data_IF_295616840391
#
_entry.id   IF_295616840391
#
_cell.length_a   1.000
_cell.length_b   1.000
_cell.length_c   1.000
_cell.angle_alpha   90.00
_cell.angle_beta   90.00
_cell.angle_gamma   90.00
#
_symmetry.space_group_name_H-M   'P 1'
#
loop_
_entity.id
_entity.type
_entity.pdbx_description
1 polymer ?
#
# COMPACT_ATOMS: atom_id res chain seq x y z
N UNK A 1 -9.04 -7.80 -7.91
CA UNK A 1 -9.19 -7.12 -6.35
C UNK A 1 -8.62 -6.36 -6.48
N UNK A 2 -8.42 -5.33 -6.11
CA UNK A 2 -6.71 -4.63 -5.55
C UNK A 2 -6.96 -4.18 -3.96
N UNK A 3 -5.90 -4.36 -3.31
CA UNK A 3 -5.92 -4.26 -2.12
C UNK A 3 -5.50 -2.70 -1.75
N UNK A 4 -5.90 -2.35 -0.94
CA UNK A 4 -6.06 -0.97 -0.54
C UNK A 4 -5.14 -0.51 0.87
N UNK A 5 -4.15 -0.28 0.82
CA UNK A 5 -3.17 0.22 1.86
C UNK A 5 -4.01 1.50 2.39
N UNK A 6 -3.86 1.64 3.62
CA UNK A 6 -4.25 2.90 4.16
C UNK A 6 -2.95 4.04 4.69
N UNK A 7 -2.90 5.11 3.73
CA UNK A 7 -2.12 5.87 4.60
C UNK A 7 -2.56 6.96 5.38
N UNK A 8 -2.76 7.28 6.58
CA UNK A 8 -2.98 8.56 7.55
C UNK A 8 -2.91 9.63 7.65
N UNK A 9 -1.55 9.74 7.10
CA UNK A 9 -0.97 11.07 7.07
C UNK A 9 -0.16 11.46 5.59
N UNK A 10 -0.65 11.04 4.16
CA UNK A 10 0.31 10.91 3.37
C UNK A 10 -0.28 11.14 2.20
N UNK A 11 -0.20 12.33 1.36
CA UNK A 11 -0.83 11.97 0.16
C UNK A 11 -0.27 11.74 -1.04
N UNK A 12 -0.39 11.12 -2.25
CA UNK A 12 0.71 10.26 -2.83
C UNK A 12 0.03 10.97 -4.30
N UNK A 13 0.86 11.54 -4.81
CA UNK A 13 0.60 12.19 -6.10
C UNK A 13 1.20 10.66 -7.65
N UNK A 14 0.51 11.07 -8.49
CA UNK A 14 1.02 10.55 -9.43
C UNK A 14 2.33 10.31 -10.25
N UNK A 15 3.07 9.32 -9.92
CA UNK A 15 4.48 8.90 -10.86
C UNK A 15 5.27 9.60 -9.39
N UNK A 16 4.87 9.55 -8.24
CA UNK A 16 5.89 9.69 -7.28
C UNK A 16 6.60 8.30 -6.59
N UNK A 17 7.75 8.27 -6.46
CA UNK A 17 8.12 6.72 -6.21
C UNK A 17 7.88 7.48 -3.97
N UNK A 18 7.03 7.05 -3.45
CA UNK A 18 7.49 6.76 -1.96
C UNK A 18 8.08 5.62 -1.42
N UNK A 19 9.08 5.42 -0.61
CA UNK A 19 9.15 4.49 0.21
C UNK A 19 8.80 4.28 1.46
N UNK A 20 7.54 2.92 1.70
CA UNK A 20 7.14 2.83 2.65
C UNK A 20 8.08 1.81 3.24
N UNK A 21 8.10 2.12 5.04
CA UNK A 21 8.36 0.89 5.86
C UNK A 21 7.30 0.38 6.15
N UNK A 22 7.04 -0.78 5.82
CA UNK A 22 5.83 -1.93 5.99
C UNK A 22 6.03 -2.52 7.64
N UNK A 23 6.10 -2.36 8.39
CA UNK A 23 6.34 -2.86 9.76
C UNK A 23 5.32 -3.86 10.22
N UNK A 24 4.36 -3.55 10.29
CA UNK A 24 2.87 -4.50 10.85
C UNK A 24 3.04 -5.58 10.41
N UNK A 25 2.48 -6.93 11.17
CA UNK A 25 2.86 -8.17 10.33
C UNK A 25 1.51 -7.72 9.25
N UNK A 26 0.10 -7.94 9.42
CA UNK A 26 -0.96 -7.59 8.58
C UNK A 26 -1.01 -6.90 7.29
N UNK A 27 -0.09 -6.15 7.14
CA UNK A 27 0.40 -5.35 6.42
C UNK A 27 1.48 -5.91 5.15
N UNK A 28 2.08 -6.51 5.83
CA UNK A 28 3.16 -7.52 5.55
C UNK A 28 2.87 -8.92 4.46
N UNK A 29 1.60 -9.46 5.30
CA UNK A 29 1.17 -10.73 4.87
C UNK A 29 -0.09 -10.08 3.33
N UNK A 30 -0.67 -8.43 3.47
CA UNK A 30 -1.43 -8.09 2.40
C UNK A 30 -0.31 -7.55 0.79
N UNK A 31 1.01 -6.97 1.86
CA UNK A 31 1.71 -7.11 0.69
C UNK A 31 2.15 -8.39 0.07
N UNK A 32 2.82 -9.17 0.80
CA UNK A 32 2.98 -10.50 0.65
C UNK A 32 1.92 -11.04 -0.69
N UNK A 33 0.68 -11.01 -0.88
CA UNK A 33 -0.25 -11.03 -1.21
C UNK A 33 -0.71 -10.46 -2.79
N UNK A 34 -0.22 -9.30 -2.79
CA UNK A 34 -0.41 -8.17 -3.86
C UNK A 34 1.09 -8.51 -4.54
N UNK A 35 2.36 -9.17 -3.77
CA UNK A 35 3.15 -9.41 -4.78
C UNK A 35 3.06 -10.64 -5.76
N UNK A 36 2.32 -11.82 -4.86
CA UNK A 36 1.87 -12.65 -5.54
C UNK A 36 0.65 -12.90 -6.86
N UNK A 37 -0.28 -11.74 -7.01
CA UNK A 37 -0.78 -11.32 -8.16
C UNK A 37 -0.44 -10.46 -8.89
N UNK A 38 -1.06 -9.34 -9.02
CA UNK A 38 -1.02 -8.19 -9.99
C UNK A 38 0.11 -7.28 -9.97
N UNK A 39 0.67 -7.45 -8.37
CA UNK A 39 1.71 -6.44 -8.19
C UNK A 39 0.90 -5.03 -7.57
N UNK A 40 -0.38 -4.82 -7.44
CA UNK A 40 -0.81 -3.56 -7.33
C UNK A 40 -1.43 -3.48 -6.37
N UNK A 41 -1.12 -2.25 -5.73
CA UNK A 41 -2.18 -1.89 -4.46
C UNK A 41 -2.37 -0.41 -4.36
N UNK A 42 -3.78 0.02 -3.94
CA UNK A 42 -4.49 1.28 -4.25
C UNK A 42 -4.16 1.87 -2.64
N UNK A 43 -3.57 3.31 -2.83
CA UNK A 43 -3.52 3.89 -1.84
C UNK A 43 -4.10 4.68 -1.08
N UNK A 44 -4.97 4.62 0.18
CA UNK A 44 -6.19 5.82 0.63
C UNK A 44 -5.76 6.52 1.51
N UNK A 45 -6.17 7.42 1.23
CA UNK A 45 -5.90 8.43 2.56
C UNK A 45 -7.23 8.18 3.45
N UNK A 46 -6.81 7.86 4.53
CA UNK A 46 -7.56 7.96 5.59
C UNK A 46 -7.91 9.40 6.80
N UNK A 47 -9.06 9.84 6.61
CA UNK A 47 -9.32 11.00 7.00
C UNK A 47 -9.98 10.88 8.82
#
# INVERSE_FOLDING_TARGET
MVPLFPLPNVVLFPRVFLPLHIFEPRYREMVRDALAADRTIGMVLLR
#
